data_IF_632572274205
#
_entry.id   IF_632572274205
#
_cell.length_a   1.000
_cell.length_b   1.000
_cell.length_c   1.000
_cell.angle_alpha   90.00
_cell.angle_beta   90.00
_cell.angle_gamma   90.00
#
_symmetry.space_group_name_H-M   'P 1'
#
loop_
_entity.id
_entity.type
_entity.pdbx_description
1 polymer ?
#
# COMPACT_ATOMS: atom_id res chain seq x y z
N UNK A 1 -8.88 29.87 7.05
CA UNK A 1 -8.30 29.70 5.50
C UNK A 1 -7.20 28.94 5.54
N UNK A 2 -7.44 27.44 5.61
CA UNK A 2 -5.83 27.03 5.40
C UNK A 2 -5.95 26.95 3.63
N UNK A 3 -4.86 27.45 2.86
CA UNK A 3 -4.68 27.22 1.76
C UNK A 3 -4.27 26.02 1.58
N UNK A 4 -5.06 24.79 1.09
CA UNK A 4 -5.34 23.94 0.04
C UNK A 4 -4.55 23.92 -0.86
N UNK A 5 -2.71 23.44 -0.60
CA UNK A 5 -1.50 23.58 -1.34
C UNK A 5 -1.89 22.85 -2.42
N UNK A 6 -2.39 23.68 -3.81
CA UNK A 6 -2.79 23.19 -5.18
C UNK A 6 -1.39 22.21 -5.90
N UNK A 7 -0.64 22.85 -5.03
CA UNK A 7 0.95 21.66 -5.66
C UNK A 7 0.97 20.56 -5.15
N UNK A 8 0.54 20.47 -3.71
CA UNK A 8 -0.02 19.00 -3.33
C UNK A 8 -0.75 18.05 -3.85
N UNK A 9 -2.08 18.82 -4.20
CA UNK A 9 -2.95 18.14 -4.92
C UNK A 9 -2.86 18.05 -6.48
N UNK A 10 -1.37 18.73 -7.43
CA UNK A 10 -1.02 18.47 -8.33
C UNK A 10 -0.53 17.29 -8.30
N UNK A 11 0.88 17.30 -7.40
CA UNK A 11 1.54 16.06 -7.08
C UNK A 11 1.22 14.55 -7.01
N UNK A 12 0.23 14.97 -6.33
CA UNK A 12 -1.22 13.70 -5.88
C UNK A 12 -1.70 13.33 -7.13
N UNK A 13 -2.31 14.03 -8.14
CA UNK A 13 -2.94 13.26 -9.42
C UNK A 13 -1.61 13.01 -10.35
N UNK A 14 -0.90 14.17 -10.28
CA UNK A 14 0.31 13.15 -11.49
C UNK A 14 1.66 12.39 -10.83
N UNK A 15 0.88 11.74 -9.71
CA UNK A 15 1.87 10.65 -9.10
C UNK A 15 3.75 11.18 -8.98
N UNK A 16 3.69 12.40 -8.93
CA UNK A 16 5.29 12.97 -8.35
C UNK A 16 5.12 12.93 -7.40
N UNK A 17 4.91 12.55 -6.22
CA UNK A 17 4.99 11.75 -5.03
C UNK A 17 6.69 12.18 -4.63
N UNK A 18 7.33 12.94 -4.26
CA UNK A 18 8.55 13.08 -3.83
C UNK A 18 8.32 11.94 -3.18
N UNK A 19 9.75 10.76 -3.65
CA UNK A 19 9.54 9.19 -3.42
C UNK A 19 11.40 10.01 -2.21
N UNK A 20 10.60 9.64 -1.03
CA UNK A 20 11.70 10.10 0.30
C UNK A 20 12.74 9.07 -0.06
N UNK A 21 14.19 9.38 -0.87
CA UNK A 21 14.79 8.31 -0.78
C UNK A 21 16.03 8.13 0.60
N UNK A 22 15.68 8.71 1.46
CA UNK A 22 16.48 8.56 2.90
C UNK A 22 15.40 7.52 3.58
N UNK A 23 14.31 7.69 3.41
CA UNK A 23 13.29 6.83 3.85
C UNK A 23 13.70 5.25 3.47
N UNK A 24 13.26 5.31 2.19
CA UNK A 24 13.44 4.17 1.64
C UNK A 24 15.00 3.61 1.45
N UNK A 25 15.97 4.37 1.51
CA UNK A 25 17.32 3.87 2.45
C UNK A 25 17.70 3.50 3.44
N UNK A 26 16.86 3.63 4.58
CA UNK A 26 17.02 3.31 5.87
C UNK A 26 16.16 1.91 5.97
N UNK A 27 15.07 1.57 4.89
CA UNK A 27 14.37 0.41 5.24
C UNK A 27 15.06 -0.25 4.76
N UNK A 28 15.57 -0.22 3.25
CA UNK A 28 16.32 -0.91 2.84
C UNK A 28 17.82 -1.97 3.92
N UNK A 29 18.39 -0.61 4.10
CA UNK A 29 19.78 -1.00 5.69
C UNK A 29 18.94 -1.67 6.40
N UNK A 30 17.38 -1.58 7.44
CA UNK A 30 17.29 -2.21 8.40
C UNK A 30 16.75 -3.50 7.84
N UNK A 31 16.00 -3.42 6.89
CA UNK A 31 15.55 -5.07 6.39
C UNK A 31 17.15 -5.84 6.05
N UNK A 32 18.02 -5.43 5.24
CA UNK A 32 19.67 -6.48 5.15
C UNK A 32 19.96 -6.50 6.47
N UNK A 33 20.40 -5.42 7.42
CA UNK A 33 21.14 -5.63 8.57
C UNK A 33 19.79 -6.83 9.60
N UNK A 34 18.42 -6.98 9.66
CA UNK A 34 18.09 -7.81 9.96
C UNK A 34 18.31 -8.69 9.67
N UNK A 35 18.48 -9.38 8.06
CA UNK A 35 18.34 -10.84 7.82
C UNK A 35 19.63 -10.97 7.81
N UNK A 36 21.08 -10.20 7.58
CA UNK A 36 22.02 -10.21 7.89
C UNK A 36 22.15 -10.97 9.22
N UNK A 37 21.54 -10.62 10.66
CA UNK A 37 21.44 -11.20 11.41
C UNK A 37 21.25 -12.37 11.62
N UNK A 38 20.41 -13.13 10.48
CA UNK A 38 19.97 -14.72 10.36
C UNK A 38 20.74 -15.47 9.78
N UNK A 39 21.30 -14.94 8.73
CA UNK A 39 21.91 -15.41 7.33
C UNK A 39 23.49 -14.65 7.08
N UNK A 40 24.59 -15.08 7.48
CA UNK A 40 25.76 -14.03 7.26
C UNK A 40 26.09 -13.87 5.95
N UNK A 41 25.40 -14.87 4.71
CA UNK A 41 25.54 -14.56 3.32
C UNK A 41 24.44 -13.66 2.48
N UNK A 42 23.11 -13.14 3.21
CA UNK A 42 22.61 -12.66 2.43
C UNK A 42 22.69 -11.61 1.80
N UNK A 43 22.41 -11.66 0.36
CA UNK A 43 22.32 -10.72 -1.12
C UNK A 43 21.51 -9.64 -0.81
N UNK A 44 22.36 -8.11 -1.11
CA UNK A 44 21.27 -6.98 -1.76
C UNK A 44 20.08 -7.53 -2.73
N UNK A 45 20.13 -8.26 -3.74
CA UNK A 45 19.44 -8.67 -4.12
C UNK A 45 17.85 -9.66 -3.21
N UNK A 46 18.04 -10.52 -2.27
CA UNK A 46 17.75 -11.06 -1.55
C UNK A 46 16.69 -9.71 -0.81
N UNK A 47 17.26 -8.68 -0.34
CA UNK A 47 16.86 -7.62 0.55
C UNK A 47 15.57 -6.87 -0.53
N UNK A 48 16.02 -6.85 -1.70
CA UNK A 48 15.30 -6.08 -2.35
C UNK A 48 14.06 -6.87 -2.42
N UNK A 49 13.87 -8.31 -3.00
CA UNK A 49 12.68 -9.31 -3.46
C UNK A 49 12.46 -9.48 -1.94
N UNK A 50 12.55 -9.51 -0.58
CA UNK A 50 11.78 -9.53 0.23
C UNK A 50 11.14 -7.76 0.64
N UNK A 51 11.51 -6.76 0.41
CA UNK A 51 10.76 -5.61 0.79
C UNK A 51 10.04 -5.78 -0.47
N UNK A 52 9.93 -6.03 -1.75
CA UNK A 52 8.94 -5.85 -2.69
C UNK A 52 8.24 -6.79 -2.01
N UNK A 53 8.24 -8.43 -1.55
CA UNK A 53 7.02 -9.27 -1.11
C UNK A 53 6.84 -8.75 0.08
N UNK A 54 6.99 -8.28 0.99
CA UNK A 54 6.54 -7.53 2.17
C UNK A 54 5.74 -6.18 2.00
N UNK A 55 6.01 -6.24 1.06
CA UNK A 55 5.33 -4.76 0.55
C UNK A 55 3.94 -5.38 -0.44
N UNK A 56 3.88 -6.28 -1.10
CA UNK A 56 2.91 -6.71 -1.78
C UNK A 56 1.78 -7.49 -0.54
N UNK A 57 2.34 -8.09 0.36
CA UNK A 57 1.79 -8.27 1.50
C UNK A 57 0.88 -7.60 2.59
N UNK A 58 1.65 -6.63 2.28
CA UNK A 58 0.65 -5.17 3.40
C UNK A 58 -0.24 -4.69 2.48
N UNK A 59 -0.27 -4.61 0.87
CA UNK A 59 -1.08 -4.03 0.45
C UNK A 59 -2.28 -4.72 0.35
N UNK A 60 -2.06 -6.59 0.11
CA UNK A 60 -2.94 -7.39 0.16
C UNK A 60 -3.70 -6.89 1.54
N UNK A 61 -2.78 -7.26 2.94
CA UNK A 61 -3.89 -7.07 4.14
C UNK A 61 -4.80 -6.06 3.96
N UNK A 62 -4.23 -4.95 3.16
CA UNK A 62 -5.10 -3.21 3.98
C UNK A 62 -6.25 -3.43 2.61
N UNK A 63 -6.10 -4.15 1.61
CA UNK A 63 -7.34 -4.92 0.54
C UNK A 63 -8.04 -5.64 1.05
N UNK A 64 -7.90 -6.77 2.07
CA UNK A 64 -8.41 -7.12 2.72
C UNK A 64 -9.39 -6.91 3.72
N UNK A 65 -8.60 -5.54 4.51
CA UNK A 65 -9.23 -4.84 5.50
C UNK A 65 -11.05 -4.04 5.36
N UNK A 66 -10.23 -3.32 3.73
CA UNK A 66 -11.43 -2.76 3.32
C UNK A 66 -12.51 -3.54 2.67
N UNK A 67 -12.50 -4.65 2.32
CA UNK A 67 -13.54 -5.63 2.07
C UNK A 67 -14.30 -6.03 3.05
N UNK A 68 -13.89 -6.64 4.27
CA UNK A 68 -14.01 -7.06 5.34
C UNK A 68 -14.76 -6.02 5.98
N UNK A 69 -14.56 -4.87 6.22
CA UNK A 69 -15.21 -3.29 6.52
C UNK A 69 -16.17 -3.06 6.00
N UNK A 70 -16.39 -3.41 4.55
CA UNK A 70 -17.03 -2.93 3.25
C UNK A 70 -18.38 -3.83 3.73
N UNK A 71 -18.00 -5.18 4.05
CA UNK A 71 -18.99 -6.43 4.05
C UNK A 71 -19.59 -6.19 5.40
N UNK A 72 -18.61 -6.00 6.76
CA UNK A 72 -19.26 -5.77 7.56
C UNK A 72 -20.11 -4.52 7.71
N UNK A 73 -19.85 -3.31 6.99
CA UNK A 73 -21.12 -2.69 7.22
C UNK A 73 -22.38 -2.80 6.46
N UNK A 74 -22.32 -3.60 5.87
CA UNK A 74 -23.46 -4.15 4.17
C UNK A 74 -24.24 -4.74 5.04
N UNK A 75 -23.55 -5.74 6.18
CA UNK A 75 -24.76 -6.35 7.16
C UNK A 75 -25.14 -5.84 8.34
N UNK A 76 -24.08 -5.07 9.14
CA UNK A 76 -25.11 -4.32 9.94
C UNK A 76 -25.84 -3.07 9.39
N UNK A 77 -26.33 -2.69 8.28
CA UNK A 77 -27.05 -2.33 7.33
C UNK A 77 -28.15 -3.21 6.79
N UNK A 78 -28.49 -4.48 7.08
CA UNK A 78 -28.96 -5.46 6.35
C UNK A 78 -29.40 -4.64 4.66
N UNK A 79 -27.98 -4.75 4.49
CA UNK A 79 -27.88 -4.37 2.72
C UNK A 79 -26.88 -5.10 2.11
N UNK A 80 -27.23 -6.30 2.42
CA UNK A 80 -26.15 -7.14 2.09
C UNK A 80 -26.60 -8.18 1.15
N UNK A 81 -26.49 -8.11 -0.12
CA UNK A 81 -26.85 -8.88 -1.14
C UNK A 81 -25.83 -8.67 -2.30
N UNK A 82 -26.16 -10.02 -3.55
CA UNK A 82 -25.35 -10.08 -4.38
C UNK A 82 -24.70 -8.74 -5.40
N UNK A 83 -25.39 -8.16 -5.27
CA UNK A 83 -25.25 -6.42 -6.21
C UNK A 83 -24.12 -5.64 -5.08
N UNK A 84 -24.49 -5.51 -3.90
CA UNK A 84 -23.81 -5.21 -2.97
C UNK A 84 -22.05 -5.64 -2.87
N UNK A 85 -22.30 -6.49 -2.79
CA UNK A 85 -21.00 -7.68 -2.69
C UNK A 85 -20.33 -7.19 -3.86
N UNK A 86 -20.93 -7.07 -5.14
CA UNK A 86 -20.05 -6.57 -6.37
C UNK A 86 -19.56 -5.94 -6.88
N UNK A 87 -20.59 -4.69 -5.81
CA UNK A 87 -19.98 -2.89 -5.97
C UNK A 87 -18.78 -3.00 -4.82
N UNK A 88 -18.23 -3.85 -3.72
CA UNK A 88 -17.57 -3.44 -2.86
C UNK A 88 -16.01 -4.49 -3.74
N UNK A 89 -16.47 -5.37 -4.19
CA UNK A 89 -15.64 -5.74 -4.78
C UNK A 89 -14.75 -5.11 -6.19
N UNK A 90 -15.72 -4.43 -6.98
CA UNK A 90 -15.03 -3.45 -7.81
C UNK A 90 -14.72 -2.21 -7.29
N UNK A 91 -15.37 -1.83 -6.21
CA UNK A 91 -15.09 -0.48 -5.42
C UNK A 91 -13.34 -0.77 -4.65
N UNK A 92 -13.11 -2.09 -4.18
CA UNK A 92 -11.87 -2.27 -3.68
C UNK A 92 -10.89 -2.51 -4.53
N UNK A 93 -11.43 -3.08 -5.99
CA UNK A 93 -10.37 -3.24 -6.98
C UNK A 93 -9.69 -1.43 -7.85
N UNK A 94 -11.14 -0.92 -7.96
CA UNK A 94 -10.73 0.44 -8.31
C UNK A 94 -9.67 1.31 -7.08
N UNK A 95 -10.28 1.00 -5.72
CA UNK A 95 -9.43 2.37 -4.70
C UNK A 95 -7.94 1.26 -4.80
N UNK A 96 -7.93 0.10 -4.93
CA UNK A 96 -6.46 -0.43 -4.45
C UNK A 96 -5.33 -0.23 -5.94
N UNK A 97 -5.47 -0.01 -7.06
CA UNK A 97 -4.55 1.21 -8.14
C UNK A 97 -4.48 2.60 -7.43
N UNK A 98 -5.07 3.41 -6.88
CA UNK A 98 -4.69 4.21 -6.82
C UNK A 98 -3.45 4.42 -5.13
N UNK A 99 -4.01 3.38 -4.57
CA UNK A 99 -3.41 3.12 -3.13
C UNK A 99 -2.13 2.52 -3.55
N UNK A 100 -1.92 1.63 -4.56
CA UNK A 100 -0.72 0.98 -5.16
C UNK A 100 0.19 2.31 -5.46
N UNK A 101 -0.30 2.88 -6.14
CA UNK A 101 0.60 4.51 -6.53
C UNK A 101 1.16 5.49 -5.86
N UNK A 102 0.17 5.37 -4.57
CA UNK A 102 0.72 6.65 -3.32
C UNK A 102 0.99 6.46 -2.36
N UNK A 103 0.83 5.18 -1.82
CA UNK A 103 1.31 4.42 -0.63
C UNK A 103 2.56 3.98 -0.75
N UNK A 104 1.98 3.26 -2.11
CA UNK A 104 2.90 2.03 -2.26
C UNK A 104 4.10 2.08 -3.96
N UNK A 105 3.71 2.83 -4.52
CA UNK A 105 5.00 3.31 -5.48
C UNK A 105 6.59 4.15 -4.50
N UNK A 106 6.45 4.01 -3.12
CA UNK A 106 8.13 4.66 -3.32
C UNK A 106 9.02 3.81 -3.05
N UNK A 107 8.63 2.39 -3.12
CA UNK A 107 9.82 0.51 -3.11
C UNK A 107 10.28 0.51 -4.46
N UNK A 108 9.54 1.03 -5.44
CA UNK A 108 10.26 0.69 -6.83
C UNK A 108 10.87 1.60 -7.26
#
# INVERSE_FOLDING_TARGET
MKKLNLKWLKSFFTFDLPVNYNDLTLRFRQAHEKQHGYISSWPTEATYRYLISDFWGNALKHYLAMLAAGIFITIALNQFNTLSASILALTGFLVYVPLYFMIYRPYL
#
